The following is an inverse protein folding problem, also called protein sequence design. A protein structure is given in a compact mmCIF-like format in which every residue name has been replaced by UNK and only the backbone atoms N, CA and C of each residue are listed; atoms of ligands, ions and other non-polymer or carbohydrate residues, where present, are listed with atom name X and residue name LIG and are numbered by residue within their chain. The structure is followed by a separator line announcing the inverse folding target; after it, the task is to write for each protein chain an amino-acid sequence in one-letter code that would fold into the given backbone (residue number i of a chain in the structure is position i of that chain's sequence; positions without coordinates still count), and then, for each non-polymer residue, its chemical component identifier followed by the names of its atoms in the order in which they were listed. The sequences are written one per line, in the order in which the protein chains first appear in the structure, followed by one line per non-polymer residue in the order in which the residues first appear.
data_IF_424821878033
#
_entry.id   IF_424821878033
#
_cell.length_a   1.000
_cell.length_b   1.000
_cell.length_c   1.000
_cell.angle_alpha   90.00
_cell.angle_beta   90.00
_cell.angle_gamma   90.00
#
_symmetry.space_group_name_H-M   'P 1'
#
loop_
_entity.id
_entity.type
_entity.pdbx_description
1 polymer ?
#
# COMPACT_ATOMS: atom_id res chain seq x y z
N UNK A 1 8.62 1.19 -12.74
CA UNK A 1 8.50 1.94 -11.30
C UNK A 1 9.67 1.37 -10.90
N UNK A 2 10.32 2.46 -10.32
CA UNK A 2 11.40 2.08 -9.60
C UNK A 2 11.04 2.07 -7.95
N UNK A 3 11.57 1.18 -7.40
CA UNK A 3 11.33 0.45 -5.46
C UNK A 3 10.25 -0.46 -5.99
N UNK A 4 9.45 -0.73 -6.65
CA UNK A 4 8.63 -1.53 -6.87
C UNK A 4 8.53 -2.39 -5.60
N UNK A 5 7.56 -2.96 -4.76
CA UNK A 5 7.77 -3.87 -4.08
C UNK A 5 8.06 -5.23 -4.61
N UNK A 6 8.79 -6.05 -4.25
CA UNK A 6 9.05 -7.18 -4.89
C UNK A 6 8.80 -8.37 -3.47
N UNK A 7 7.24 -9.02 -4.23
CA UNK A 7 6.28 -9.78 -3.20
C UNK A 7 6.56 -11.15 -3.73
N UNK A 8 6.71 -12.13 -3.02
CA UNK A 8 6.87 -13.78 -3.14
C UNK A 8 5.70 -14.56 -2.51
N UNK A 9 5.44 -14.16 -1.37
CA UNK A 9 3.64 -14.66 -1.35
C UNK A 9 3.16 -13.66 -0.23
N UNK A 10 1.72 -13.28 -0.47
CA UNK A 10 1.15 -12.79 0.70
C UNK A 10 -0.15 -13.13 1.06
N UNK A 11 -0.86 -12.77 2.04
CA UNK A 11 -2.10 -12.75 2.14
C UNK A 11 -3.42 -11.45 1.65
N UNK A 12 -4.41 -11.79 0.80
CA UNK A 12 -4.98 -10.82 0.34
C UNK A 12 -6.27 -10.81 1.65
N UNK A 13 -6.24 -9.26 2.75
CA UNK A 13 -7.11 -8.89 3.97
C UNK A 13 -8.50 -8.46 2.53
N UNK A 14 -8.45 -7.53 2.22
CA UNK A 14 -9.75 -6.55 1.04
C UNK A 14 -9.03 -6.58 -0.19
N UNK A 15 -10.02 -6.49 -0.65
CA UNK A 15 -10.29 -5.43 -2.10
C UNK A 15 -10.83 -4.61 -2.18
N UNK A 16 -11.15 -3.94 -2.79
CA UNK A 16 -11.53 -2.41 -3.14
C UNK A 16 -11.44 -2.04 -4.51
N UNK A 17 -12.73 -1.36 -5.23
CA UNK A 17 -13.24 -0.97 -6.69
C UNK A 17 -13.06 0.44 -6.58
N UNK A 18 -12.26 1.47 -6.94
CA UNK A 18 -12.31 2.57 -7.33
C UNK A 18 -12.52 3.32 -8.53
N UNK A 19 -13.59 4.02 -9.18
CA UNK A 19 -13.86 3.88 -11.02
C UNK A 19 -12.84 2.59 -11.25
N UNK A 20 -12.02 2.88 -12.51
CA UNK A 20 -11.23 2.00 -13.07
C UNK A 20 -10.32 1.24 -12.31
N UNK A 21 -9.63 1.11 -11.11
CA UNK A 21 -9.23 0.46 -10.50
C UNK A 21 -9.37 -0.35 -9.59
N UNK A 22 -8.87 -1.31 -9.14
CA UNK A 22 -9.02 -2.41 -8.16
C UNK A 22 -7.57 -2.10 -7.47
N UNK A 23 -8.31 -2.18 -5.93
CA UNK A 23 -6.83 -2.15 -4.91
C UNK A 23 -7.07 -3.32 -4.14
N UNK A 24 -5.83 -3.86 -3.90
CA UNK A 24 -6.10 -4.93 -2.93
C UNK A 24 -5.28 -4.89 -2.05
N UNK A 25 -5.50 -4.81 -0.35
CA UNK A 25 -4.94 -4.70 0.60
C UNK A 25 -3.85 -6.08 1.22
N UNK A 26 -3.03 -6.41 1.01
CA UNK A 26 -2.06 -7.54 1.46
C UNK A 26 -1.40 -7.31 2.80
N UNK A 27 -1.20 -8.42 3.20
CA UNK A 27 -0.67 -8.98 4.58
C UNK A 27 0.49 -9.80 4.83
N UNK A 28 1.01 -10.38 5.62
CA UNK A 28 1.89 -11.67 5.76
C UNK A 28 2.62 -11.94 4.85
N UNK A 29 3.67 -10.74 4.08
CA UNK A 29 3.99 -10.62 2.96
C UNK A 29 5.48 -11.38 3.12
N UNK A 30 5.73 -12.25 2.64
CA UNK A 30 7.26 -12.61 1.90
C UNK A 30 8.07 -11.77 1.18
N UNK A 31 8.87 -10.70 0.77
CA UNK A 31 9.32 -10.12 0.36
C UNK A 31 10.68 -10.30 0.44
N UNK A 32 11.54 -10.34 -0.55
CA UNK A 32 12.96 -10.15 -0.76
C UNK A 32 13.94 -9.13 -0.54
N UNK A 33 12.79 -8.06 -0.56
CA UNK A 33 13.41 -6.65 -0.27
C UNK A 33 13.96 -6.30 1.08
N UNK A 34 14.68 -4.99 1.33
CA UNK A 34 15.27 -5.08 2.65
C UNK A 34 14.43 -4.19 3.46
N UNK A 35 13.12 -4.25 2.71
CA UNK A 35 12.20 -3.40 3.85
C UNK A 35 11.42 -4.69 4.37
N UNK A 36 10.93 -4.63 5.70
CA UNK A 36 9.91 -5.07 6.06
C UNK A 36 8.49 -4.73 6.07
N UNK A 37 7.52 -5.44 5.34
CA UNK A 37 6.14 -4.81 4.60
C UNK A 37 5.47 -5.29 6.00
N UNK A 38 4.46 -4.69 6.67
CA UNK A 38 3.78 -5.04 7.34
C UNK A 38 2.14 -5.56 6.37
N UNK A 39 2.20 -4.29 5.63
CA UNK A 39 0.59 -3.82 4.49
C UNK A 39 1.40 -3.98 3.89
N UNK A 40 0.47 -4.03 1.99
CA UNK A 40 0.73 -2.96 0.78
C UNK A 40 -0.21 -2.92 0.29
N UNK A 41 -1.22 -1.90 -0.03
CA UNK A 41 -2.60 -1.81 -1.03
C UNK A 41 -2.04 -1.63 -2.12
N UNK A 42 -2.14 -2.13 -3.32
CA UNK A 42 -1.46 -2.21 -4.52
C UNK A 42 -3.10 -1.95 -5.51
N UNK A 43 -2.45 -0.86 -6.32
CA UNK A 43 -3.76 -0.22 -7.16
C UNK A 43 -3.67 -1.19 -8.65
N UNK A 44 -4.35 -1.68 -8.88
CA UNK A 44 -4.17 -2.24 -10.62
C UNK A 44 -4.96 -1.30 -11.44
N UNK A 45 -4.81 -0.78 -13.03
CA UNK A 45 -6.00 -0.23 -13.42
C UNK A 45 -6.98 -1.54 -13.95
N UNK A 46 -8.19 -1.64 -14.10
CA UNK A 46 -8.98 -2.07 -14.75
C UNK A 46 -8.29 -2.71 -16.23
N UNK A 47 -8.32 -4.23 -16.16
CA UNK A 47 -7.98 -5.13 -17.73
C UNK A 47 -6.61 -4.96 -17.39
N UNK A 48 -5.79 -4.60 -16.41
CA UNK A 48 -4.04 -4.96 -16.41
C UNK A 48 -3.64 -5.86 -15.32
N UNK A 49 -2.65 -6.57 -14.99
CA UNK A 49 -2.26 -7.71 -14.51
C UNK A 49 -1.17 -6.64 -13.89
N UNK A 50 -0.70 -5.56 -13.52
CA UNK A 50 0.61 -5.03 -13.17
C UNK A 50 0.01 -3.91 -12.11
N UNK A 51 0.11 -3.55 -11.18
CA UNK A 51 0.01 -2.58 -10.12
C UNK A 51 0.75 -1.51 -10.56
N UNK A 52 0.08 -0.34 -10.36
CA UNK A 52 0.70 1.06 -11.04
C UNK A 52 0.83 2.01 -9.52
N UNK A 53 0.54 1.49 -8.31
CA UNK A 53 0.92 2.12 -7.47
C UNK A 53 0.58 1.20 -6.32
N UNK A 54 2.01 1.15 -5.36
CA UNK A 54 1.80 0.82 -3.88
C UNK A 54 1.38 2.04 -3.22
N UNK A 55 1.02 1.61 -1.86
CA UNK A 55 1.34 2.15 -0.88
C UNK A 55 1.47 1.36 0.24
N UNK A 56 2.64 1.61 1.28
CA UNK A 56 3.20 0.28 1.96
C UNK A 56 3.46 1.18 3.30
N UNK A 57 2.96 0.14 4.34
CA UNK A 57 3.08 -0.25 5.61
C UNK A 57 4.55 -0.58 5.74
N UNK A 58 5.97 -0.09 6.01
CA UNK A 58 7.22 -0.90 6.45
C UNK A 58 7.53 -0.59 7.79
N UNK A 59 7.56 -1.38 8.49
CA UNK A 59 7.86 -2.08 10.06
C UNK A 59 9.70 -1.14 9.60
N UNK A 60 9.69 0.03 11.27
CA UNK A 60 11.15 0.46 11.04
C UNK A 60 12.08 -0.46 11.54
N UNK A 61 12.86 -0.03 10.54
CA UNK A 61 14.58 -1.05 11.20
C UNK A 61 14.93 -0.54 12.23
N UNK A 62 14.79 0.45 13.07
CA UNK A 62 15.27 1.03 14.40
C UNK A 62 14.90 0.21 15.76
N UNK A 63 15.84 -0.56 16.30
CA UNK A 63 15.35 -1.13 17.49
C UNK A 63 14.95 -0.26 18.46
N UNK A 64 15.02 0.84 18.92
CA UNK A 64 14.75 1.88 19.33
C UNK A 64 13.10 2.24 19.66
N UNK A 65 12.98 2.13 18.09
CA UNK A 65 11.31 2.32 17.89
C UNK A 65 10.98 1.19 17.06
N UNK A 66 10.43 -0.10 17.71
CA UNK A 66 10.18 -1.50 17.21
C UNK A 66 8.87 -1.26 16.76
N UNK A 67 8.18 -0.32 16.89
CA UNK A 67 6.73 0.67 16.94
C UNK A 67 6.23 1.21 15.84
N UNK A 68 7.67 1.68 15.52
CA UNK A 68 7.46 3.12 14.22
C UNK A 68 7.08 2.37 12.97
N UNK A 69 6.19 2.78 12.23
CA UNK A 69 5.95 2.41 10.45
C UNK A 69 6.04 3.03 9.96
N UNK A 70 6.81 2.99 8.90
CA UNK A 70 7.24 4.45 7.80
C UNK A 70 5.57 4.34 6.88
N UNK A 71 4.64 5.44 6.49
CA UNK A 71 3.99 4.98 5.68
C UNK A 71 4.25 5.51 3.87
N UNK A 72 4.56 4.79 3.16
CA UNK A 72 5.25 4.70 1.76
C UNK A 72 4.71 5.01 0.42
N UNK A 73 4.47 5.65 -0.74
CA UNK A 73 3.58 5.81 -1.75
C UNK A 73 5.08 5.59 -2.91
N UNK A 74 4.59 4.52 -3.64
CA UNK A 74 5.53 4.25 -4.45
C UNK A 74 4.76 3.80 -5.84
N UNK A 75 5.53 4.76 -7.18
CA UNK A 75 4.54 4.45 -8.36
C UNK A 75 5.63 5.00 -9.32
N UNK A 76 5.31 5.02 -10.45
CA UNK A 76 6.28 5.31 -11.72
C UNK A 76 7.14 6.43 -11.35
N UNK A 77 6.70 7.13 -11.02
CA UNK A 77 7.33 8.72 -10.57
C UNK A 77 7.61 9.41 -9.59
N UNK A 78 7.26 9.11 -8.35
CA UNK A 78 7.62 8.93 -6.56
C UNK A 78 7.75 7.62 -6.06
N UNK A 79 8.96 7.61 -5.39
CA UNK A 79 9.12 6.73 -4.17
C UNK A 79 9.54 6.98 -3.11
N UNK A 80 8.51 7.86 -1.92
CA UNK A 80 8.82 8.61 -0.71
C UNK A 80 8.13 8.00 0.43
N UNK A 81 8.78 8.52 1.75
CA UNK A 81 7.77 8.26 2.90
C UNK A 81 6.79 9.25 3.21
N UNK A 82 6.28 9.16 3.03
CA UNK A 82 4.97 10.48 3.39
C UNK A 82 4.59 11.03 4.85
N UNK A 83 4.49 9.62 5.84
CA UNK A 83 4.10 9.67 7.16
C UNK A 83 5.07 8.64 7.44
N UNK A 84 5.39 8.83 9.11
CA UNK A 84 5.64 7.94 10.03
C UNK A 84 4.96 7.84 11.53
N UNK A 85 4.22 6.68 11.95
CA UNK A 85 3.37 6.83 13.11
C UNK A 85 3.53 4.80 13.02
N UNK A 86 2.96 4.88 14.34
CA UNK A 86 2.96 3.32 14.63
C UNK A 86 1.58 3.11 14.40
N UNK A 87 0.75 3.79 14.27
CA UNK A 87 -0.96 3.50 14.05
C UNK A 87 -0.81 2.48 12.30
N UNK A 88 0.09 2.98 11.44
CA UNK A 88 0.11 2.57 10.42
C UNK A 88 0.71 0.77 10.52
N UNK A 89 0.52 0.20 11.83
CA UNK A 89 0.85 -1.40 11.85
C UNK A 89 -0.28 -2.04 12.40
N UNK A 90 -1.92 -0.85 12.20
CA UNK A 90 -2.93 -1.26 12.36
C UNK A 90 -3.58 -1.50 11.17
N UNK A 91 -4.03 -2.59 10.67
CA UNK A 91 -4.92 -3.02 8.97
C UNK A 91 -5.80 -2.13 8.62
N UNK A 92 -6.85 -1.49 9.41
CA UNK A 92 -7.61 -1.17 9.42
C UNK A 92 -7.32 0.46 8.77
N UNK A 93 -6.44 1.33 10.00
CA UNK A 93 -5.99 2.68 9.82
C UNK A 93 -5.47 2.71 8.54
N UNK A 94 -4.44 1.78 8.42
CA UNK A 94 -3.55 1.99 6.98
C UNK A 94 -4.60 1.88 5.75
N UNK A 95 -5.31 1.01 5.78
CA UNK A 95 -6.09 0.33 4.52
C UNK A 95 -6.87 2.18 4.42
N UNK A 96 -7.69 2.53 4.88
CA UNK A 96 -8.18 4.18 5.14
C UNK A 96 -7.44 5.09 4.33
N UNK A 97 -6.05 5.53 5.11
CA UNK A 97 -4.98 5.95 4.87
C UNK A 97 -4.71 5.70 3.54
N UNK A 98 -4.12 4.84 3.06
CA UNK A 98 -3.57 4.07 1.58
C UNK A 98 -4.38 4.56 0.53
N UNK A 99 -5.96 4.16 0.67
CA UNK A 99 -6.74 4.36 -0.28
C UNK A 99 -7.17 5.72 -0.67
N UNK A 100 -6.95 7.07 0.40
CA UNK A 100 -7.10 8.32 0.47
C UNK A 100 -6.05 8.80 -0.12
N UNK A 101 -4.60 8.04 -0.41
CA UNK A 101 -3.31 8.32 -0.63
C UNK A 101 -3.27 8.30 -2.36
N UNK A 102 -4.11 7.38 -2.57
CA UNK A 102 -3.92 6.52 -3.88
C UNK A 102 -5.08 7.23 -4.76
N UNK A 103 -6.41 7.76 -4.42
CA UNK A 103 -7.39 8.31 -4.78
C UNK A 103 -6.37 9.20 -5.29
N UNK A 104 -5.78 9.98 -4.41
CA UNK A 104 -5.00 11.18 -4.53
C UNK A 104 -3.97 11.19 -5.67
N UNK A 105 -3.02 10.33 -5.14
CA UNK A 105 -2.17 9.95 -6.40
C UNK A 105 -1.95 9.14 -7.62
N UNK A 106 -3.39 8.81 -8.11
CA UNK A 106 -4.00 8.38 -9.39
C UNK A 106 -4.93 9.32 -10.19
N UNK A 107 -5.12 10.89 -9.36
CA UNK A 107 -5.89 11.45 -9.92
C UNK A 107 -7.49 11.07 -9.87
N UNK A 108 -7.70 10.68 -9.26
CA UNK A 108 -9.62 9.89 -8.69
C UNK A 108 -10.34 10.49 -7.70
N UNK A 109 -9.76 11.88 -7.77
CA UNK A 109 -10.67 12.60 -6.31
C UNK A 109 -11.77 12.95 -6.25
N UNK A 110 -12.94 12.42 -7.65
CA UNK A 110 -14.18 12.38 -7.16
C UNK A 110 -14.66 10.85 -7.22
N UNK A 111 -13.96 10.24 -7.28
CA UNK A 111 -14.26 8.34 -7.17
C UNK A 111 -14.20 7.90 -5.39
N UNK A 112 -14.99 7.17 -5.12
CA UNK A 112 -15.18 6.85 -3.51
C UNK A 112 -14.44 5.15 -3.88
N UNK A 113 -14.10 4.95 -2.64
CA UNK A 113 -13.52 3.07 -2.40
C UNK A 113 -14.65 2.21 -2.43
N UNK A 114 -15.25 1.62 -2.69
CA UNK A 114 -16.56 0.42 -2.22
C UNK A 114 -15.31 -0.84 -2.18
N UNK A 115 -15.22 -1.34 -1.09
CA UNK A 115 -14.97 -2.39 -0.15
C UNK A 115 -15.86 -3.62 -1.21
N UNK A 116 -14.88 -4.99 -1.67
CA UNK A 116 -16.06 -5.66 -2.34
C UNK A 116 -15.41 -6.69 -0.98
N UNK A 117 -16.79 -7.68 -1.24
CA UNK A 117 -16.52 -9.03 -0.21
C UNK A 117 -15.60 -10.07 -1.07
#
# INVERSE_FOLDING_TARGET
MQDRPTIKTAIPKGRYQIGDYSATLLSEIESPDARTYRYILAFVPDGQREPRLYVCSESAADPAEPRLCHLRVVSETLSEVVDSDARWADADVFAEQALELGIQALGLSKQQAVKLL
#
